data_IF_927762273838
#
_entry.id   IF_927762273838
#
_cell.length_a   1.000
_cell.length_b   1.000
_cell.length_c   1.000
_cell.angle_alpha   90.00
_cell.angle_beta   90.00
_cell.angle_gamma   90.00
#
_symmetry.space_group_name_H-M   'P 1'
#
loop_
_entity.id
_entity.type
_entity.pdbx_description
1 polymer ?
#
# COMPACT_ATOMS: atom_id res chain seq x y z
N UNK A 1 4.06 16.57 -11.86
CA UNK A 1 4.66 14.67 -11.27
C UNK A 1 2.63 14.95 -11.90
N UNK A 2 2.43 13.56 -12.88
CA UNK A 2 1.04 13.03 -13.34
C UNK A 2 0.43 13.57 -12.12
N UNK A 3 -1.35 14.13 -12.19
CA UNK A 3 -1.90 13.95 -11.46
C UNK A 3 -2.31 13.66 -10.20
N UNK A 4 -1.69 13.18 -9.32
CA UNK A 4 -2.08 12.37 -8.53
C UNK A 4 -3.21 11.92 -7.68
N UNK A 5 -4.13 11.01 -8.69
CA UNK A 5 -5.46 10.41 -8.65
C UNK A 5 -5.69 9.88 -7.45
N UNK A 6 -4.58 9.64 -6.71
CA UNK A 6 -4.68 8.59 -5.61
C UNK A 6 -4.03 9.36 -3.97
N UNK A 7 -4.47 10.89 -4.14
CA UNK A 7 -4.01 11.52 -3.09
C UNK A 7 -4.42 11.33 -1.69
N UNK A 8 -5.39 10.23 -1.86
CA UNK A 8 -6.33 9.94 -0.44
C UNK A 8 -5.69 8.58 0.20
N UNK A 9 -4.70 7.90 -0.95
CA UNK A 9 -4.03 6.93 -0.62
C UNK A 9 -2.45 7.35 -0.11
N UNK A 10 -2.00 8.11 -0.68
CA UNK A 10 -0.48 8.71 -0.68
C UNK A 10 -0.82 10.04 -0.25
N UNK A 11 -1.02 10.33 1.27
CA UNK A 11 -1.57 11.67 1.78
C UNK A 11 -0.03 11.96 1.90
N UNK A 12 0.31 13.22 1.27
CA UNK A 12 1.51 14.43 1.40
C UNK A 12 1.24 15.30 2.33
N UNK A 13 1.97 15.75 3.37
CA UNK A 13 1.11 17.53 3.92
C UNK A 13 1.84 18.13 3.27
N UNK A 14 1.35 19.62 3.27
CA UNK A 14 1.55 20.40 2.54
C UNK A 14 3.22 20.60 2.50
N UNK A 15 3.74 21.32 1.63
CA UNK A 15 5.34 21.57 1.47
C UNK A 15 5.15 23.24 1.85
N UNK A 16 6.33 23.41 3.30
CA UNK A 16 6.29 24.59 4.10
C UNK A 16 7.82 24.45 3.69
N UNK A 17 7.85 25.64 2.01
CA UNK A 17 9.84 25.82 2.44
C UNK A 17 9.76 27.44 3.20
N UNK A 18 10.94 27.57 3.89
CA UNK A 18 11.10 28.83 4.20
C UNK A 18 11.71 29.94 2.72
N UNK A 19 11.41 31.14 2.96
CA UNK A 19 11.60 32.07 2.09
C UNK A 19 13.25 32.06 2.22
N UNK A 20 14.13 32.28 1.30
CA UNK A 20 15.72 32.23 1.29
C UNK A 20 15.96 33.67 1.69
N UNK A 21 16.23 34.41 2.58
CA UNK A 21 16.50 35.28 3.31
C UNK A 21 18.61 35.09 3.38
N UNK A 22 19.17 35.71 2.31
CA UNK A 22 20.25 36.57 2.56
C UNK A 22 21.40 37.37 3.59
N UNK A 23 21.66 36.32 4.47
CA UNK A 23 21.85 37.71 5.58
C UNK A 23 23.73 38.22 5.36
N UNK A 24 24.32 37.64 4.32
CA UNK A 24 25.06 38.14 3.86
C UNK A 24 25.24 38.75 2.80
N UNK A 25 26.49 39.80 2.16
CA UNK A 25 26.34 40.62 0.97
C UNK A 25 27.28 39.50 -0.24
N UNK A 26 28.01 38.37 0.30
CA UNK A 26 28.26 37.44 -0.58
C UNK A 26 27.17 36.48 -1.10
N UNK A 27 26.79 36.85 -2.23
CA UNK A 27 25.73 36.00 -3.30
C UNK A 27 25.93 34.63 -3.37
N UNK A 28 24.97 33.81 -2.56
CA UNK A 28 25.33 32.00 -2.34
C UNK A 28 25.49 31.19 -3.92
N UNK A 29 26.91 30.80 -4.11
CA UNK A 29 26.82 30.14 -5.59
C UNK A 29 25.73 29.12 -5.65
N UNK A 30 24.90 28.41 -4.69
CA UNK A 30 23.79 27.92 -5.57
C UNK A 30 22.95 28.52 -5.88
N UNK A 31 22.92 29.68 -5.96
CA UNK A 31 21.45 30.58 -6.42
C UNK A 31 22.00 30.81 -7.61
N UNK A 32 23.38 31.29 -8.06
CA UNK A 32 23.40 31.07 -9.29
C UNK A 32 23.78 29.93 -10.24
N UNK A 33 23.73 28.58 -9.96
CA UNK A 33 24.12 27.22 -10.96
C UNK A 33 22.03 27.01 -11.11
N UNK A 34 21.46 27.55 -10.62
CA UNK A 34 19.58 27.74 -11.13
C UNK A 34 19.56 28.11 -12.77
N UNK A 35 19.89 29.09 -13.72
CA UNK A 35 20.01 29.55 -14.97
C UNK A 35 20.82 29.08 -15.69
N UNK A 36 20.88 28.07 -17.18
CA UNK A 36 21.60 27.64 -17.63
C UNK A 36 21.43 26.93 -18.94
N UNK A 37 20.18 25.62 -18.70
CA UNK A 37 20.12 24.59 -19.46
C UNK A 37 18.53 24.37 -19.59
N UNK A 38 18.38 24.16 -20.80
CA UNK A 38 16.89 23.77 -21.49
C UNK A 38 17.35 22.09 -21.06
N UNK A 39 16.03 22.11 -20.03
CA UNK A 39 16.16 20.31 -19.52
C UNK A 39 15.61 19.91 -20.65
N UNK A 40 16.88 18.89 -21.69
CA UNK A 40 16.74 18.21 -22.85
C UNK A 40 15.33 17.15 -22.37
N UNK A 41 15.57 16.99 -21.11
CA UNK A 41 14.69 16.10 -20.93
C UNK A 41 13.19 16.24 -21.44
N UNK A 42 12.80 17.12 -20.64
CA UNK A 42 11.49 18.01 -20.78
C UNK A 42 11.39 18.42 -22.08
N UNK A 43 12.03 18.50 -23.03
CA UNK A 43 11.29 18.90 -24.65
C UNK A 43 11.45 17.64 -25.47
N UNK A 44 12.36 16.32 -25.29
CA UNK A 44 11.93 15.18 -25.26
C UNK A 44 10.64 14.58 -24.82
N UNK A 45 10.41 14.42 -23.42
CA UNK A 45 9.24 14.26 -23.38
C UNK A 45 7.82 14.91 -23.81
N UNK A 46 8.39 15.72 -23.58
CA UNK A 46 6.77 17.11 -24.75
C UNK A 46 6.55 16.33 -26.10
N UNK A 47 7.91 15.51 -26.89
CA UNK A 47 7.84 14.89 -28.60
C UNK A 47 7.00 13.93 -28.08
N UNK A 48 7.59 13.00 -26.86
CA UNK A 48 6.96 11.83 -26.54
C UNK A 48 5.47 11.85 -26.33
N UNK A 49 4.95 12.85 -25.49
CA UNK A 49 3.45 12.77 -25.17
C UNK A 49 2.66 12.99 -26.17
N UNK A 50 3.37 14.06 -27.14
CA UNK A 50 2.28 14.77 -28.40
C UNK A 50 2.18 13.56 -29.57
N UNK A 51 3.55 12.29 -29.31
CA UNK A 51 3.22 11.48 -30.19
C UNK A 51 2.49 10.59 -29.72
N UNK A 52 2.27 10.35 -28.15
CA UNK A 52 1.41 9.36 -27.45
C UNK A 52 -0.34 10.11 -27.44
N UNK A 53 0.12 11.12 -27.59
CA UNK A 53 -1.49 11.79 -27.80
C UNK A 53 -1.84 11.75 -29.21
N UNK A 54 -1.18 11.04 -30.14
CA UNK A 54 -2.16 11.46 -31.44
C UNK A 54 -2.41 9.76 -31.40
N UNK A 55 -1.72 8.64 -30.73
CA UNK A 55 -2.65 7.11 -30.85
C UNK A 55 -2.82 6.90 -29.15
N UNK A 56 -3.59 7.41 -28.70
CA UNK A 56 -3.96 7.40 -27.19
C UNK A 56 -5.05 6.00 -27.12
N UNK A 57 -4.47 4.62 -26.50
CA UNK A 57 -5.03 3.68 -26.71
C UNK A 57 -5.77 3.51 -24.64
N UNK A 58 -6.72 2.79 -24.55
CA UNK A 58 -7.21 2.77 -22.99
C UNK A 58 -7.04 1.46 -22.76
N UNK A 59 -6.94 1.39 -21.31
CA UNK A 59 -7.23 -0.11 -20.72
C UNK A 59 -7.67 -0.14 -19.37
N UNK A 60 -8.41 -1.10 -18.90
CA UNK A 60 -9.49 -1.18 -17.68
C UNK A 60 -8.28 -1.95 -16.79
N UNK A 61 -8.91 -1.49 -15.45
CA UNK A 61 -8.95 -2.08 -14.49
C UNK A 61 -9.83 -3.54 -14.17
N UNK A 62 -9.36 -4.99 -14.07
CA UNK A 62 -10.39 -6.35 -13.75
C UNK A 62 -10.68 -5.83 -12.53
N UNK A 63 -12.26 -6.01 -12.43
CA UNK A 63 -13.33 -5.92 -11.56
C UNK A 63 -13.73 -8.08 -11.53
N UNK A 64 -13.08 -8.33 -10.55
CA UNK A 64 -13.58 -9.74 -9.90
C UNK A 64 -15.07 -9.48 -9.34
N UNK A 65 -16.07 -10.57 -9.63
CA UNK A 65 -17.48 -11.05 -9.02
C UNK A 65 -16.95 -11.24 -7.52
N UNK A 66 -17.24 -11.36 -6.90
CA UNK A 66 -17.67 -12.41 -5.50
C UNK A 66 -17.69 -13.94 -5.60
N UNK A 67 -17.12 -14.37 -4.88
CA UNK A 67 -17.86 -16.33 -5.13
C UNK A 67 -17.98 -16.22 -3.45
N UNK A 68 -18.88 -17.43 -3.41
CA UNK A 68 -19.02 -18.13 -2.30
C UNK A 68 -17.77 -18.59 -1.47
N UNK A 69 -17.50 -18.49 -0.48
CA UNK A 69 -16.08 -18.36 0.59
C UNK A 69 -16.44 -20.40 1.05
N UNK A 70 -15.31 -20.68 1.22
CA UNK A 70 -15.08 -22.33 1.47
C UNK A 70 -16.31 -22.68 2.51
N UNK A 71 -16.66 -21.75 3.75
CA UNK A 71 -17.21 -22.32 4.60
C UNK A 71 -19.04 -22.58 3.75
N UNK A 72 -19.32 -22.61 2.91
CA UNK A 72 -20.76 -22.09 2.07
C UNK A 72 -20.98 -23.41 0.88
N UNK A 73 -19.58 -23.87 0.77
CA UNK A 73 -19.65 -24.96 0.22
C UNK A 73 -19.64 -26.27 0.62
N UNK A 74 -20.41 -27.56 0.03
CA UNK A 74 -20.56 -29.01 0.77
C UNK A 74 -19.54 -29.78 0.36
N UNK A 75 -19.33 -30.55 1.24
CA UNK A 75 -17.96 -31.26 1.76
C UNK A 75 -17.54 -32.09 -0.11
N UNK A 76 -16.77 -32.18 -0.48
CA UNK A 76 -16.46 -33.17 -2.02
C UNK A 76 -16.91 -32.20 -3.05
N UNK A 77 -17.25 -30.83 -3.04
CA UNK A 77 -17.56 -30.02 -4.10
C UNK A 77 -16.93 -29.85 -4.54
N UNK A 78 -15.60 -30.01 -5.54
CA UNK A 78 -14.36 -29.62 -5.97
C UNK A 78 -14.34 -28.11 -6.84
N UNK A 79 -15.68 -28.15 -7.68
CA UNK A 79 -15.81 -27.08 -8.34
C UNK A 79 -16.06 -25.92 -7.14
N UNK A 80 -16.66 -26.12 -6.25
CA UNK A 80 -17.05 -24.69 -5.18
C UNK A 80 -15.63 -24.51 -4.32
N UNK A 81 -14.95 -25.31 -4.30
CA UNK A 81 -13.32 -25.90 -3.52
C UNK A 81 -12.71 -24.72 -4.76
N UNK A 82 -12.41 -25.23 -6.28
CA UNK A 82 -11.53 -24.33 -6.92
C UNK A 82 -12.05 -22.46 -6.78
N UNK A 83 -13.35 -22.51 -6.97
CA UNK A 83 -13.71 -20.94 -6.96
C UNK A 83 -13.16 -20.01 -5.81
N UNK A 84 -13.41 -21.24 -4.56
CA UNK A 84 -13.16 -20.42 -3.24
C UNK A 84 -11.92 -19.98 -3.13
N UNK A 85 -10.76 -21.07 -3.50
CA UNK A 85 -9.65 -21.13 -3.24
C UNK A 85 -9.02 -19.98 -4.39
N UNK A 86 -10.20 -19.71 -5.16
CA UNK A 86 -8.88 -18.83 -6.39
C UNK A 86 -9.32 -17.42 -5.79
N UNK A 87 -10.51 -17.16 -5.20
CA UNK A 87 -10.93 -16.24 -4.37
C UNK A 87 -9.87 -16.22 -3.14
N UNK A 88 -9.67 -16.84 -2.62
CA UNK A 88 -8.72 -16.59 -1.26
C UNK A 88 -7.52 -15.86 -1.62
N UNK A 89 -6.82 -16.50 -2.80
CA UNK A 89 -5.70 -16.67 -3.69
C UNK A 89 -5.64 -14.82 -4.10
N UNK A 90 -6.70 -14.24 -3.94
CA UNK A 90 -6.45 -13.20 -4.89
C UNK A 90 -6.84 -11.97 -3.39
N UNK A 91 -7.48 -12.45 -2.98
CA UNK A 91 -7.63 -11.40 -1.74
C UNK A 91 -6.19 -11.37 -0.86
N UNK A 92 -5.84 -12.81 -0.95
CA UNK A 92 -3.86 -12.69 0.09
C UNK A 92 -3.06 -12.17 -0.64
N UNK A 93 -3.25 -11.77 -2.35
CA UNK A 93 -2.66 -11.20 -2.96
C UNK A 93 -2.59 -9.46 -2.65
N UNK A 94 -4.02 -8.78 -2.62
CA UNK A 94 -4.45 -7.53 -2.83
C UNK A 94 -3.90 -7.39 -0.75
N UNK A 95 -3.89 -7.98 -0.34
CA UNK A 95 -3.59 -7.83 1.21
C UNK A 95 -1.93 -7.74 1.37
N UNK A 96 -1.37 -8.30 0.81
CA UNK A 96 0.21 -8.09 0.55
C UNK A 96 0.14 -6.84 0.16
N UNK A 97 -0.06 -6.09 -0.92
CA UNK A 97 0.11 -4.96 -1.48
C UNK A 97 -0.92 -3.82 -0.68
N UNK A 98 -1.57 -4.12 0.08
CA UNK A 98 -1.92 -3.39 1.04
C UNK A 98 -1.19 -3.31 2.31
N UNK A 99 -0.05 -4.31 2.65
CA UNK A 99 0.91 -4.08 3.88
C UNK A 99 1.54 -3.27 3.29
N UNK A 100 1.50 -3.40 2.04
CA UNK A 100 3.27 -2.95 1.10
C UNK A 100 2.89 -1.26 1.35
N UNK A 101 1.91 -0.65 0.53
CA UNK A 101 1.61 0.48 0.90
C UNK A 101 1.45 1.02 1.92
N UNK A 102 1.01 0.72 2.96
CA UNK A 102 1.45 0.96 4.25
C UNK A 102 2.76 1.34 4.84
N UNK A 103 3.44 0.39 4.17
CA UNK A 103 5.00 0.80 4.18
C UNK A 103 5.49 1.63 3.71
N UNK A 104 5.33 1.79 2.69
CA UNK A 104 5.75 2.64 1.70
C UNK A 104 5.38 4.56 2.46
N UNK A 105 4.35 4.43 2.74
CA UNK A 105 3.92 5.79 3.46
C UNK A 105 4.72 6.04 5.03
N UNK A 106 5.03 4.76 5.61
CA UNK A 106 5.63 4.97 6.84
C UNK A 106 7.49 5.18 6.17
N UNK A 107 8.20 4.49 5.02
CA UNK A 107 9.63 5.00 4.33
C UNK A 107 9.35 6.53 3.85
N UNK A 108 8.09 7.30 3.04
CA UNK A 108 7.55 8.77 2.87
C UNK A 108 7.78 9.70 4.05
N UNK A 109 7.25 9.21 5.15
CA UNK A 109 7.08 9.97 6.44
C UNK A 109 8.28 9.63 6.85
N UNK A 110 9.15 8.83 6.90
CA UNK A 110 10.41 9.20 7.71
C UNK A 110 11.52 9.29 6.30
N UNK A 111 11.60 10.07 5.46
CA UNK A 111 12.02 10.32 4.43
C UNK A 111 11.99 11.97 4.28
N UNK A 112 10.42 12.32 4.89
CA UNK A 112 10.33 13.48 4.86
C UNK A 112 10.86 14.31 6.27
N UNK A 113 10.14 13.42 6.92
CA UNK A 113 10.66 14.47 8.95
C UNK A 113 11.93 13.93 9.23
N UNK A 114 12.95 13.02 8.61
CA UNK A 114 14.33 13.20 8.42
C UNK A 114 14.48 12.94 10.60
N UNK A 115 14.90 13.92 10.47
CA UNK A 115 15.53 14.26 12.22
C UNK A 115 14.51 13.70 13.56
N UNK A 116 13.53 14.20 12.86
CA UNK A 116 12.11 14.60 13.67
C UNK A 116 11.13 13.00 13.60
N UNK A 117 11.65 12.44 12.96
CA UNK A 117 10.43 10.83 12.52
C UNK A 117 10.08 10.30 13.11
N UNK A 118 10.34 10.05 14.92
CA UNK A 118 10.04 9.42 16.02
C UNK A 118 8.47 10.02 16.84
N UNK A 119 8.19 11.36 16.44
CA UNK A 119 7.61 12.44 16.68
C UNK A 119 6.17 12.30 15.73
N UNK A 120 6.07 12.80 14.65
CA UNK A 120 5.68 13.31 13.74
C UNK A 120 5.03 11.86 12.78
N UNK A 121 5.98 10.77 12.91
CA UNK A 121 5.52 9.53 12.15
C UNK A 121 4.63 8.37 12.97
N UNK A 122 4.36 8.86 13.84
CA UNK A 122 3.80 7.81 15.16
C UNK A 122 2.49 7.51 14.30
N UNK A 123 1.87 7.83 13.48
CA UNK A 123 0.15 7.44 14.04
C UNK A 123 0.85 6.59 11.93
N UNK A 124 1.56 6.57 11.42
CA UNK A 124 1.99 6.03 9.85
C UNK A 124 2.58 4.25 10.87
N UNK A 125 3.30 4.83 11.96
CA UNK A 125 3.45 3.02 12.90
C UNK A 125 2.31 3.27 13.45
N UNK A 126 1.93 2.96 13.96
CA UNK A 126 0.63 2.59 14.31
C UNK A 126 -0.25 1.58 13.42
N UNK A 127 -0.81 2.47 12.33
CA UNK A 127 -1.37 2.00 10.95
C UNK A 127 -0.81 0.96 10.52
N UNK A 128 0.96 0.93 10.84
CA UNK A 128 1.63 -0.24 10.16
C UNK A 128 1.20 -1.35 11.22
N UNK A 129 1.62 -1.35 12.24
CA UNK A 129 1.72 -2.15 13.75
C UNK A 129 -0.01 -3.13 13.37
N UNK A 130 -0.87 -2.46 13.28
CA UNK A 130 -2.43 -2.97 13.36
C UNK A 130 -2.14 -3.77 11.78
N UNK A 131 -1.84 -3.29 11.01
CA UNK A 131 -2.05 -3.89 9.82
C UNK A 131 -1.27 -5.19 9.66
N UNK A 132 0.01 -4.91 10.05
CA UNK A 132 0.97 -6.19 9.56
C UNK A 132 0.62 -6.97 11.22
N UNK A 133 0.17 -6.98 12.08
CA UNK A 133 -0.75 -7.74 13.33
C UNK A 133 -2.04 -8.74 12.35
N UNK A 134 -2.45 -7.66 11.84
CA UNK A 134 -4.12 -8.52 11.65
C UNK A 134 -3.33 -9.08 10.21
N UNK A 135 -2.36 -8.90 9.63
CA UNK A 135 -2.07 -9.77 8.30
C UNK A 135 -1.21 -11.28 8.78
N UNK A 136 -0.60 -11.37 9.58
CA UNK A 136 0.09 -12.26 10.79
C UNK A 136 -1.05 -13.17 11.11
N UNK A 137 -1.93 -12.12 11.76
CA UNK A 137 -3.26 -12.98 12.40
C UNK A 137 -4.03 -14.33 11.29
N UNK A 138 -4.39 -13.00 10.02
CA UNK A 138 -4.89 -13.97 8.87
C UNK A 138 -3.87 -15.23 8.42
N UNK A 139 -3.01 -14.76 7.92
CA UNK A 139 -2.56 -15.45 7.16
C UNK A 139 -0.58 -16.15 7.77
N UNK A 140 -0.42 -15.84 9.12
CA UNK A 140 0.70 -16.65 9.93
C UNK A 140 0.45 -17.67 9.90
N UNK A 141 1.68 -18.48 9.60
CA UNK A 141 1.90 -20.04 10.30
C UNK A 141 1.02 -20.65 9.12
N UNK A 142 0.67 -20.41 7.86
CA UNK A 142 0.14 -21.51 7.01
C UNK A 142 0.85 -22.39 6.44
N UNK A 143 2.12 -21.96 6.37
CA UNK A 143 3.52 -22.79 5.45
C UNK A 143 3.46 -22.75 4.17
N UNK A 144 4.08 -23.41 3.63
CA UNK A 144 4.08 -23.08 1.90
C UNK A 144 3.07 -23.19 1.66
N UNK A 145 2.45 -24.23 1.78
CA UNK A 145 1.04 -25.35 0.89
C UNK A 145 -0.33 -24.09 1.52
N UNK A 146 -0.06 -23.07 2.05
CA UNK A 146 -0.99 -22.30 2.83
C UNK A 146 -2.01 -23.05 1.89
N UNK A 147 -3.84 -22.48 2.03
CA UNK A 147 -4.60 -22.50 1.19
C UNK A 147 -5.96 -22.05 2.03
N UNK A 148 -6.84 -22.06 1.28
CA UNK A 148 -8.37 -21.69 2.23
C UNK A 148 -8.70 -22.37 3.16
N UNK A 149 -8.17 -23.50 3.22
CA UNK A 149 -8.70 -24.53 4.36
C UNK A 149 -7.83 -24.38 5.85
N UNK A 150 -6.90 -23.96 5.57
CA UNK A 150 -5.98 -24.01 6.67
C UNK A 150 -5.97 -22.58 7.46
N UNK A 151 -6.13 -21.59 6.46
CA UNK A 151 -6.67 -20.23 6.60
C UNK A 151 -8.21 -20.81 7.75
N UNK A 152 -9.50 -21.48 7.39
CA UNK A 152 -10.17 -21.18 7.59
C UNK A 152 -10.34 -22.05 9.00
N UNK A 153 -9.07 -23.12 9.20
CA UNK A 153 -8.93 -24.04 10.57
C UNK A 153 -8.56 -23.36 11.40
N UNK A 154 -7.54 -22.02 10.78
CA UNK A 154 -6.80 -21.26 12.17
C UNK A 154 -7.67 -19.89 12.40
N UNK A 155 -8.42 -20.06 11.66
CA UNK A 155 -9.95 -19.22 12.16
C UNK A 155 -10.60 -19.80 12.99
N UNK A 156 -11.44 -21.03 12.89
CA UNK A 156 -11.67 -21.49 13.71
C UNK A 156 -10.72 -21.61 15.22
N UNK A 157 -9.47 -22.18 15.54
CA UNK A 157 -8.96 -22.18 16.14
C UNK A 157 -9.08 -20.77 17.33
N UNK A 158 -8.84 -20.02 16.61
CA UNK A 158 -8.88 -18.30 17.09
C UNK A 158 -10.19 -18.18 17.67
N UNK A 159 -11.50 -18.64 17.28
CA UNK A 159 -12.81 -18.14 17.70
C UNK A 159 -13.07 -19.12 18.62
N UNK A 160 -12.23 -20.47 18.60
CA UNK A 160 -12.44 -21.47 19.90
C UNK A 160 -11.23 -20.78 21.25
N UNK A 161 -10.56 -20.58 20.88
CA UNK A 161 -9.51 -19.47 22.13
C UNK A 161 -10.27 -18.04 22.93
N UNK A 162 -10.82 -17.57 21.64
CA UNK A 162 -11.43 -16.16 22.41
C UNK A 162 -12.84 -16.80 23.09
N UNK A 163 -13.63 -17.58 22.60
CA UNK A 163 -14.84 -17.69 23.55
C UNK A 163 -14.27 -18.62 24.71
N UNK A 164 -12.92 -19.27 24.80
CA UNK A 164 -12.62 -20.09 26.03
C UNK A 164 -11.90 -19.02 27.44
N UNK A 165 -11.58 -17.63 26.61
CA UNK A 165 -10.94 -16.50 27.27
C UNK A 165 -12.11 -16.00 27.90
N UNK A 166 -13.00 -15.76 26.99
CA UNK A 166 -14.17 -14.83 27.48
C UNK A 166 -15.15 -15.44 28.33
N UNK A 167 -14.99 -16.97 28.74
CA UNK A 167 -15.67 -17.91 29.59
C UNK A 167 -15.45 -17.94 30.71
N UNK A 168 -13.63 -17.70 30.43
CA UNK A 168 -12.51 -17.47 32.01
C UNK A 168 -13.09 -16.28 32.68
N UNK A 169 -13.22 -15.45 31.81
CA UNK A 169 -13.44 -14.28 32.43
C UNK A 169 -14.31 -13.83 33.27
N UNK A 170 -15.80 -14.64 32.57
CA UNK A 170 -16.51 -14.26 33.21
C UNK A 170 -16.94 -15.06 34.42
#
# INVERSE_FOLDING_TARGET
MPEDRDWEVYKVPPTRTPVSESTTGVGSPRRSRGNGVPDGRAVAAEWIERQQAKNKFYYYHQKFRRVPDLSECLEGDYLCFFEAEAQWKRDRMVDQEIVEIVRERLGACKHREGPNQYQNCAKELEQLAQVTKAYQDRYGDLGVHGNARTCLMKQKHRMLEERKAQANAS
#
